data_IF_359615647401
#
_entry.id   IF_359615647401
#
_cell.length_a   1.000
_cell.length_b   1.000
_cell.length_c   1.000
_cell.angle_alpha   90.00
_cell.angle_beta   90.00
_cell.angle_gamma   90.00
#
_symmetry.space_group_name_H-M   'P 1'
#
loop_
_entity.id
_entity.type
_entity.pdbx_description
1 polymer ?
#
# COMPACT_ATOMS: atom_id res chain seq x y z
N UNK A 1 -6.54 -4.75 16.88
CA UNK A 1 -5.53 -4.32 15.94
C UNK A 1 -4.94 -4.48 14.54
N UNK A 2 -5.39 -4.23 13.64
CA UNK A 2 -5.00 -5.00 12.23
C UNK A 2 -3.72 -4.56 12.11
N UNK A 3 -2.85 -5.96 12.00
CA UNK A 3 -1.20 -5.45 11.71
C UNK A 3 -1.27 -5.48 10.02
N UNK A 4 -0.92 -4.42 9.97
CA UNK A 4 -0.26 -4.38 8.46
C UNK A 4 0.64 -5.24 7.78
N UNK A 5 0.39 -6.22 6.98
CA UNK A 5 1.16 -6.86 6.23
C UNK A 5 1.70 -7.05 5.15
N UNK A 6 2.24 -8.02 4.48
CA UNK A 6 3.47 -7.73 3.22
C UNK A 6 2.05 -7.98 2.39
N UNK A 7 1.80 -7.63 1.05
CA UNK A 7 1.19 -7.46 -0.16
C UNK A 7 -0.34 -7.01 0.31
N UNK A 8 -0.68 -6.70 1.45
CA UNK A 8 -1.59 -5.12 1.88
C UNK A 8 -2.50 -4.14 1.16
N UNK A 9 -3.42 -4.03 0.56
CA UNK A 9 -3.56 -2.66 0.03
C UNK A 9 -3.64 -1.42 1.13
N UNK A 10 -3.24 -0.27 1.26
CA UNK A 10 -2.78 0.84 2.44
C UNK A 10 -3.90 1.60 1.75
N UNK A 11 -4.03 3.12 2.34
CA UNK A 11 -3.84 4.12 1.91
C UNK A 11 -2.54 5.08 2.69
N UNK A 12 -2.58 5.96 1.76
CA UNK A 12 -1.41 6.78 2.45
C UNK A 12 -1.38 8.37 2.00
N UNK A 13 -1.93 9.42 2.97
CA UNK A 13 -2.23 10.96 2.23
C UNK A 13 -3.19 10.92 1.09
N UNK A 14 -4.48 9.96 0.97
CA UNK A 14 -5.30 9.57 0.34
C UNK A 14 -4.60 9.10 -1.11
N UNK A 15 -3.64 8.45 -1.20
CA UNK A 15 -2.82 7.85 -2.27
C UNK A 15 -2.84 5.87 -1.91
N UNK A 16 -3.62 5.53 -2.91
CA UNK A 16 -3.88 3.96 -2.68
C UNK A 16 -2.22 3.25 -3.06
N UNK A 17 -2.19 2.24 -2.42
CA UNK A 17 -0.87 1.63 -2.88
C UNK A 17 -0.77 0.07 -2.30
N UNK A 18 0.09 -0.29 -2.75
CA UNK A 18 0.99 -1.98 -2.17
C UNK A 18 1.77 -2.20 -0.95
N UNK A 19 1.83 -2.60 0.34
CA UNK A 19 3.08 -2.75 1.25
C UNK A 19 3.72 -4.25 -0.16
N UNK A 20 5.19 -3.57 -0.48
CA UNK A 20 5.85 -4.47 -0.57
C UNK A 20 7.04 -5.36 0.31
N UNK A 21 7.47 -4.26 1.15
CA UNK A 21 8.64 -5.11 2.19
C UNK A 21 7.57 -4.54 3.58
N UNK A 22 8.13 -5.09 4.72
CA UNK A 22 7.84 -4.41 5.99
C UNK A 22 8.96 -4.21 6.66
N UNK A 23 9.96 -3.04 7.12
CA UNK A 23 11.26 -2.92 8.01
C UNK A 23 10.29 -3.00 9.68
N UNK A 24 10.68 -4.19 10.27
CA UNK A 24 9.91 -4.05 11.73
C UNK A 24 10.71 -3.38 12.74
N UNK A 25 12.74 -3.18 12.48
CA UNK A 25 13.08 -2.63 12.85
C UNK A 25 12.88 -1.20 13.15
N UNK A 26 12.53 -0.39 11.91
CA UNK A 26 12.49 0.72 11.39
C UNK A 26 10.95 1.16 11.42
N UNK A 27 9.85 0.24 11.91
CA UNK A 27 8.44 0.51 12.24
C UNK A 27 7.99 1.44 10.51
N UNK A 28 8.73 0.67 9.44
CA UNK A 28 8.47 1.57 8.21
C UNK A 28 7.88 0.37 7.10
N UNK A 29 7.37 0.22 6.28
CA UNK A 29 6.58 -0.32 5.10
C UNK A 29 7.21 0.58 3.31
N UNK A 30 7.80 -0.44 2.64
CA UNK A 30 8.16 0.09 1.28
C UNK A 30 6.71 -0.14 0.98
N UNK A 31 6.14 0.96 0.03
CA UNK A 31 5.01 1.33 -0.46
C UNK A 31 4.83 0.97 -2.01
N UNK A 32 4.20 0.40 -3.12
CA UNK A 32 4.35 0.72 -4.28
C UNK A 32 3.20 1.85 -4.68
N UNK A 33 2.93 2.92 -5.56
CA UNK A 33 1.65 3.75 -5.37
C UNK A 33 0.95 3.06 -6.56
N UNK A 34 -0.07 3.16 -6.79
CA UNK A 34 -1.28 2.10 -8.03
C UNK A 34 -1.45 3.47 -8.78
N UNK A 35 -0.83 4.57 -8.85
CA UNK A 35 -1.20 5.98 -9.82
C UNK A 35 0.13 5.86 -10.43
N UNK A 36 1.55 6.24 -9.79
CA UNK A 36 2.37 6.23 -10.33
C UNK A 36 3.32 5.20 -10.25
N UNK A 37 3.42 4.08 -9.95
CA UNK A 37 4.44 2.82 -9.57
C UNK A 37 5.52 3.40 -8.99
N UNK A 38 5.25 4.92 -8.56
CA UNK A 38 6.55 5.02 -7.44
C UNK A 38 6.69 4.13 -6.43
N UNK A 39 8.00 3.70 -5.53
CA UNK A 39 8.42 3.46 -4.51
C UNK A 39 8.71 4.35 -3.22
N UNK A 40 8.19 4.29 -1.94
CA UNK A 40 8.59 5.10 -0.71
C UNK A 40 8.18 4.76 0.30
N UNK A 41 8.89 5.03 1.54
CA UNK A 41 8.91 4.45 2.49
C UNK A 41 7.96 5.25 3.73
N UNK A 42 7.44 4.29 4.16
CA UNK A 42 5.64 4.96 4.89
C UNK A 42 6.05 4.54 5.93
N UNK A 43 5.78 5.13 7.43
CA UNK A 43 5.48 4.94 8.59
C UNK A 43 4.52 3.81 9.10
N UNK A 44 4.79 2.89 10.01
CA UNK A 44 3.53 1.96 9.62
C UNK A 44 2.27 2.70 10.72
N UNK A 45 2.47 3.64 11.58
CA UNK A 45 1.77 4.26 11.85
C UNK A 45 0.40 5.21 11.08
N UNK A 46 0.99 5.37 10.54
CA UNK A 46 0.64 6.02 9.14
C UNK A 46 -0.12 5.43 8.22
N UNK A 47 -0.10 4.18 8.29
CA UNK A 47 -0.62 3.25 7.50
C UNK A 47 -2.06 3.12 7.91
N UNK A 48 -3.21 3.35 6.90
CA UNK A 48 -4.34 2.62 6.55
C UNK A 48 -4.54 1.89 6.00
N UNK A 49 -4.86 0.61 6.96
CA UNK A 49 -5.51 -0.68 6.03
C UNK A 49 -6.52 -0.72 5.72
N UNK A 50 -6.71 -1.10 4.01
CA UNK A 50 -8.04 -0.92 3.61
C UNK A 50 -8.15 -2.68 3.30
N UNK A 51 -9.43 -2.88 3.86
CA UNK A 51 -10.46 -3.51 3.76
C UNK A 51 -10.46 -3.77 2.43
N UNK A 52 -9.43 -4.06 1.17
CA UNK A 52 -9.52 -3.61 -0.28
C UNK A 52 -10.58 -5.37 -1.06
N UNK A 53 -11.97 -5.01 -0.79
CA UNK A 53 -12.08 -5.91 -1.88
C UNK A 53 -12.57 -4.61 -2.96
N UNK A 54 -11.32 -3.73 -3.36
CA UNK A 54 -11.60 -3.32 -4.69
C UNK A 54 -11.88 -3.71 -5.92
N UNK A 55 -12.63 -3.51 -6.70
CA UNK A 55 -12.96 -4.10 -8.06
C UNK A 55 -11.46 -4.00 -8.38
N UNK A 56 -11.83 -5.32 -9.59
CA UNK A 56 -10.94 -5.64 -10.26
C UNK A 56 -10.74 -4.30 -11.92
N UNK A 57 -10.39 -3.50 -11.57
CA UNK A 57 -10.60 -2.54 -12.86
C UNK A 57 -9.14 -1.85 -13.07
N UNK A 58 -7.98 -2.35 -12.01
CA UNK A 58 -6.53 -1.71 -12.88
C UNK A 58 -6.48 -2.56 -14.11
N UNK A 59 -7.47 -3.45 -14.54
CA UNK A 59 -6.85 -4.37 -15.85
C UNK A 59 -7.07 -3.59 -16.77
N UNK A 60 -7.75 -2.71 -17.18
CA UNK A 60 -8.29 -2.12 -18.76
C UNK A 60 -7.83 -0.19 -18.32
N UNK A 61 -6.44 -0.82 -18.56
CA UNK A 61 -5.09 0.35 -19.69
C UNK A 61 -4.97 -0.50 -20.38
N UNK A 62 -4.81 -1.70 -21.18
CA UNK A 62 -4.30 -1.94 -22.42
C UNK A 62 -5.05 -1.89 -23.62
N UNK A 63 -5.21 -0.07 -24.04
CA UNK A 63 -5.33 0.57 -25.45
C UNK A 63 -4.36 1.11 -26.12
#
# INVERSE_FOLDING_TARGET
>A
MSRVQKGMHVQYLGNLGKILVIDEQEQTALVESYHTHEQYAVPLEELEAIDAQLPLSLESSRY
#
